data_IF_042085173504
#
_entry.id   IF_042085173504
#
_cell.length_a   1.000
_cell.length_b   1.000
_cell.length_c   1.000
_cell.angle_alpha   90.00
_cell.angle_beta   90.00
_cell.angle_gamma   90.00
#
_symmetry.space_group_name_H-M   'P 1'
#
loop_
_entity.id
_entity.type
_entity.pdbx_description
1 polymer ?
#
# COMPACT_ATOMS: atom_id res chain seq x y z
N UNK A 1 7.20 9.63 -4.20
CA UNK A 1 6.63 9.97 -2.49
C UNK A 1 7.30 10.25 -0.95
N UNK A 2 6.89 10.75 -0.28
CA UNK A 2 7.37 10.77 1.07
C UNK A 2 7.87 9.42 1.85
N UNK A 3 9.10 9.42 1.96
CA UNK A 3 9.13 7.44 2.38
C UNK A 3 9.25 7.84 4.17
N UNK A 4 9.96 8.94 4.44
CA UNK A 4 10.60 9.04 5.69
C UNK A 4 10.22 11.05 5.88
N UNK A 5 10.17 11.57 6.87
CA UNK A 5 10.60 12.75 8.03
C UNK A 5 10.85 12.55 9.21
N UNK A 6 12.20 13.02 9.47
CA UNK A 6 12.78 13.19 10.51
C UNK A 6 13.30 14.44 10.90
N UNK A 7 13.23 14.97 11.92
CA UNK A 7 13.60 16.16 12.62
C UNK A 7 14.78 15.76 12.74
N UNK A 8 15.73 16.51 12.21
CA UNK A 8 17.24 16.70 12.24
C UNK A 8 18.14 17.85 13.23
N UNK A 9 19.27 17.88 13.97
CA UNK A 9 19.87 19.03 14.11
C UNK A 9 20.84 19.48 13.28
N UNK A 10 21.51 20.18 12.45
CA UNK A 10 22.17 20.53 11.13
C UNK A 10 23.34 21.24 12.78
N UNK A 11 24.47 20.36 12.88
CA UNK A 11 25.67 21.63 13.03
C UNK A 11 26.32 21.54 12.20
N UNK A 12 26.46 22.69 11.83
CA UNK A 12 27.49 23.97 10.92
C UNK A 12 28.47 24.78 11.81
N UNK A 13 30.22 24.26 10.96
CA UNK A 13 30.81 25.26 11.57
C UNK A 13 31.52 26.28 10.15
N UNK A 14 29.98 26.48 9.75
CA UNK A 14 30.86 27.73 8.77
C UNK A 14 29.53 28.65 8.44
N UNK A 15 30.03 30.40 8.17
CA UNK A 15 29.28 31.09 8.86
C UNK A 15 27.61 31.68 8.12
N UNK A 16 27.32 30.83 7.20
CA UNK A 16 26.07 30.91 7.01
C UNK A 16 25.05 30.00 7.65
N UNK A 17 25.11 29.55 8.93
CA UNK A 17 24.47 29.11 9.90
C UNK A 17 23.17 29.31 10.27
N UNK A 18 22.36 28.34 9.67
CA UNK A 18 21.02 28.16 9.81
C UNK A 18 20.83 27.92 11.26
N UNK A 19 20.33 29.58 11.97
CA UNK A 19 19.93 29.47 13.63
C UNK A 19 18.36 29.52 13.64
N UNK A 20 17.96 28.30 13.82
CA UNK A 20 16.41 28.26 13.24
C UNK A 20 16.09 26.47 13.89
N UNK A 21 14.92 26.78 14.20
CA UNK A 21 14.18 25.46 14.67
C UNK A 21 14.48 24.38 14.06
N UNK A 22 14.90 22.94 14.33
CA UNK A 22 15.02 22.13 14.02
C UNK A 22 14.82 21.75 12.45
N UNK A 23 15.71 21.76 11.23
CA UNK A 23 14.79 21.67 10.04
C UNK A 23 14.51 20.36 9.90
N UNK A 24 13.39 19.97 9.09
CA UNK A 24 12.48 19.20 8.95
C UNK A 24 13.53 18.33 7.18
N UNK A 25 13.99 17.60 7.49
CA UNK A 25 14.56 17.01 6.47
C UNK A 25 13.84 15.50 5.95
N UNK A 26 13.01 15.67 4.82
CA UNK A 26 12.25 14.82 4.28
C UNK A 26 13.05 13.88 3.57
N UNK A 27 13.04 12.49 2.95
CA UNK A 27 13.70 11.75 2.32
C UNK A 27 12.12 11.09 1.44
N UNK A 28 12.73 11.84 0.14
CA UNK A 28 11.62 11.04 -1.01
C UNK A 28 12.13 9.86 -2.23
N UNK A 29 11.19 8.91 -2.02
CA UNK A 29 11.48 7.69 -2.50
C UNK A 29 10.91 8.33 -4.42
N UNK A 30 11.73 7.67 -5.27
CA UNK A 30 10.82 7.38 -6.74
C UNK A 30 10.00 6.67 -6.73
N UNK A 31 8.77 7.25 -7.77
CA UNK A 31 7.83 6.30 -7.60
C UNK A 31 7.75 5.39 -8.97
N UNK A 32 8.37 6.15 -9.99
CA UNK A 32 8.91 5.22 -11.22
C UNK A 32 9.37 3.81 -10.98
N UNK A 33 9.35 3.17 -12.17
CA UNK A 33 9.41 1.97 -12.00
C UNK A 33 10.56 1.27 -12.09
N UNK A 34 11.90 2.26 -12.41
CA UNK A 34 12.64 2.46 -13.42
C UNK A 34 13.88 2.97 -12.45
N UNK A 35 13.42 3.41 -11.42
CA UNK A 35 14.27 4.80 -10.37
C UNK A 35 14.09 4.42 -9.02
N UNK A 36 13.34 3.06 -8.75
CA UNK A 36 12.93 2.82 -7.35
C UNK A 36 13.92 3.13 -6.39
N UNK A 37 15.33 3.19 -6.96
CA UNK A 37 16.02 2.61 -5.61
C UNK A 37 16.63 4.50 -5.69
N UNK A 38 16.44 5.51 -6.02
CA UNK A 38 15.99 6.70 -6.12
C UNK A 38 15.73 7.37 -5.05
N UNK A 39 16.78 7.97 -3.79
CA UNK A 39 15.51 8.71 -2.94
C UNK A 39 16.78 9.77 -3.18
N UNK A 40 16.13 11.69 -2.86
CA UNK A 40 15.96 12.97 -3.02
C UNK A 40 16.00 12.64 -1.17
N UNK A 41 16.41 13.62 -1.01
CA UNK A 41 16.61 14.28 0.55
C UNK A 41 16.61 15.75 0.76
N UNK A 42 15.48 16.26 0.96
CA UNK A 42 14.78 17.72 0.79
C UNK A 42 15.20 17.99 2.47
N UNK A 43 15.86 19.31 2.09
CA UNK A 43 15.20 20.33 3.47
C UNK A 43 14.25 21.27 2.95
N UNK A 44 13.04 20.78 4.22
CA UNK A 44 11.34 21.41 3.28
C UNK A 44 11.73 23.08 3.53
N UNK A 45 12.29 23.20 4.58
CA UNK A 45 12.76 25.11 4.63
C UNK A 45 13.30 25.65 3.64
N UNK A 46 13.72 24.76 2.91
CA UNK A 46 14.55 25.69 1.80
C UNK A 46 14.36 25.28 0.04
N UNK A 47 12.77 24.91 0.09
CA UNK A 47 12.61 24.66 -1.02
C UNK A 47 11.48 25.39 -1.36
N UNK A 48 11.50 26.13 -2.60
CA UNK A 48 10.76 27.47 -3.23
C UNK A 48 8.96 27.07 -3.22
N UNK A 49 8.25 27.59 -2.73
CA UNK A 49 7.06 27.44 -2.52
C UNK A 49 6.35 26.17 -2.38
N UNK A 50 6.73 26.07 -0.77
CA UNK A 50 6.70 25.62 0.31
C UNK A 50 5.28 26.00 1.34
N UNK A 51 4.26 24.55 0.25
CA UNK A 51 2.51 25.24 1.17
C UNK A 51 2.66 23.60 2.26
N UNK A 52 2.34 24.03 3.29
CA UNK A 52 1.56 22.78 4.36
C UNK A 52 0.24 22.68 3.92
N UNK A 53 0.16 21.63 3.26
CA UNK A 53 -1.58 21.40 3.30
C UNK A 53 -1.85 20.18 4.31
N UNK A 54 -2.59 20.56 5.36
CA UNK A 54 -3.44 19.68 6.13
C UNK A 54 -4.46 19.01 5.42
N UNK A 55 -4.00 17.51 5.87
CA UNK A 55 -4.01 16.18 5.08
C UNK A 55 -5.74 16.13 4.65
N UNK A 56 -6.44 17.12 5.88
CA UNK A 56 -7.96 16.74 5.67
C UNK A 56 -8.55 18.48 5.13
N UNK A 57 -8.07 18.87 4.56
CA UNK A 57 -8.91 20.38 4.28
C UNK A 57 -9.46 20.29 2.52
N UNK A 58 -10.32 20.43 2.62
CA UNK A 58 -11.02 19.89 1.23
C UNK A 58 -10.98 21.18 0.47
N UNK A 59 -10.35 21.36 -1.05
CA UNK A 59 -10.58 22.48 -1.58
C UNK A 59 -11.97 23.57 -1.70
N UNK A 60 -11.36 25.08 -1.36
CA UNK A 60 -12.59 25.56 -1.35
C UNK A 60 -13.58 25.72 -3.03
N UNK A 61 -14.63 25.55 -3.13
CA UNK A 61 -15.01 26.11 -4.02
C UNK A 61 -14.98 26.91 -4.55
N UNK A 62 -14.58 28.26 -3.77
CA UNK A 62 -14.71 29.74 -4.17
C UNK A 62 -14.03 30.30 -5.34
N UNK A 63 -13.20 29.16 -5.86
CA UNK A 63 -13.02 29.28 -7.58
C UNK A 63 -13.44 28.53 -8.59
N UNK A 64 -14.31 27.68 -8.46
CA UNK A 64 -15.72 27.35 -9.43
C UNK A 64 -15.36 26.00 -9.32
N UNK A 65 -15.31 24.86 -10.46
CA UNK A 65 -15.33 23.27 -10.34
C UNK A 65 -13.91 23.59 -11.29
N UNK A 66 -13.00 22.56 -11.01
CA UNK A 66 -11.86 21.95 -11.69
C UNK A 66 -12.60 21.45 -13.13
N UNK A 67 -12.02 21.81 -14.09
CA UNK A 67 -11.97 20.76 -15.36
C UNK A 67 -11.87 19.34 -14.88
N UNK A 68 -12.86 18.60 -15.96
CA UNK A 68 -13.56 17.12 -15.63
C UNK A 68 -11.81 16.44 -15.41
N UNK A 69 -11.15 16.71 -15.95
CA UNK A 69 -9.59 15.90 -16.32
C UNK A 69 -9.02 15.99 -14.67
N UNK A 70 -8.85 17.48 -14.14
CA UNK A 70 -8.05 17.72 -13.14
C UNK A 70 -8.92 16.99 -11.28
N UNK A 71 -10.21 17.38 -11.83
CA UNK A 71 -11.40 16.60 -10.33
C UNK A 71 -11.14 15.18 -10.61
N UNK A 72 -11.32 14.20 -11.42
CA UNK A 72 -10.90 13.07 -11.66
C UNK A 72 -9.80 13.21 -11.07
N UNK A 73 -8.42 13.51 -11.72
CA UNK A 73 -7.15 13.36 -11.09
C UNK A 73 -7.17 13.57 -9.26
N UNK A 74 -7.85 14.91 -9.17
CA UNK A 74 -8.05 14.76 -7.33
C UNK A 74 -8.94 13.74 -6.60
N UNK A 75 -9.99 13.17 -7.44
CA UNK A 75 -10.36 12.18 -6.95
C UNK A 75 -9.84 10.76 -7.06
N UNK A 76 -8.99 10.66 -7.84
CA UNK A 76 -8.15 9.62 -7.48
C UNK A 76 -6.92 9.95 -6.76
N UNK A 77 -6.42 10.80 -6.97
CA UNK A 77 -5.13 11.28 -5.58
C UNK A 77 -6.30 11.26 -4.12
N UNK A 78 -7.11 11.85 -4.05
CA UNK A 78 -8.04 11.20 -2.69
C UNK A 78 -8.15 10.12 -2.41
N UNK A 79 -8.72 9.52 -3.51
CA UNK A 79 -8.73 7.72 -3.06
C UNK A 79 -7.60 7.23 -2.54
N UNK A 80 -6.26 7.45 -3.61
CA UNK A 80 -5.33 7.06 -3.10
C UNK A 80 -4.79 7.16 -1.95
N UNK A 81 -4.75 8.42 -1.27
CA UNK A 81 -4.28 9.27 -0.08
C UNK A 81 -5.24 8.59 1.28
N UNK A 82 -6.75 8.09 1.13
CA UNK A 82 -7.31 7.91 2.06
C UNK A 82 -7.40 6.58 1.90
N UNK A 83 -6.85 5.67 1.12
CA UNK A 83 -6.85 4.28 0.80
C UNK A 83 -4.82 3.82 1.98
N UNK A 84 -4.17 5.15 1.65
CA UNK A 84 -2.76 5.52 2.84
C UNK A 84 -2.83 5.37 3.89
N UNK A 85 -3.74 6.35 4.20
CA UNK A 85 -4.02 7.27 5.30
C UNK A 85 -4.91 5.75 6.77
N UNK A 86 -5.41 4.98 6.12
CA UNK A 86 -5.93 4.42 6.70
C UNK A 86 -5.39 3.56 7.83
N UNK A 87 -5.26 3.69 9.32
CA UNK A 87 -4.90 3.32 10.11
C UNK A 87 -3.74 2.22 10.13
N UNK A 88 -2.32 2.58 10.00
CA UNK A 88 -1.11 1.36 9.51
C UNK A 88 -1.09 1.00 10.90
N UNK A 89 -1.57 1.49 12.17
CA UNK A 89 -1.24 0.50 13.21
C UNK A 89 -2.31 -0.57 13.76
N UNK A 90 -3.66 -0.30 12.97
CA UNK A 90 -4.64 -1.30 13.60
C UNK A 90 -5.18 -1.94 12.21
N UNK A 91 -4.53 -3.11 12.53
CA UNK A 91 -4.50 -4.66 11.82
C UNK A 91 -6.15 -4.83 11.82
N UNK A 92 -6.94 -5.28 10.53
CA UNK A 92 -8.15 -5.57 10.80
C UNK A 92 -8.96 -6.94 10.46
N UNK A 93 -7.75 -7.17 9.47
CA UNK A 93 -7.91 -8.89 9.06
C UNK A 93 -7.53 -9.70 9.68
N UNK A 94 -6.80 -9.63 10.69
CA UNK A 94 -7.05 -10.84 12.47
C UNK A 94 -8.40 -10.74 12.95
N UNK A 95 -8.92 -10.12 12.79
CA UNK A 95 -10.52 -9.84 13.25
C UNK A 95 -11.19 -10.38 12.52
N UNK A 96 -11.41 -10.66 11.38
CA UNK A 96 -12.24 -11.00 10.06
C UNK A 96 -12.10 -12.16 9.71
N UNK A 97 -10.87 -12.91 10.15
CA UNK A 97 -10.82 -14.07 9.55
C UNK A 97 -11.18 -15.19 10.60
N UNK A 98 -11.29 -16.50 10.18
CA UNK A 98 -11.87 -17.79 10.97
C UNK A 98 -11.09 -18.63 11.72
N UNK A 99 -9.75 -17.79 12.00
CA UNK A 99 -8.33 -18.98 12.49
C UNK A 99 -7.98 -18.23 13.64
N UNK A 100 -7.44 -19.30 14.08
CA UNK A 100 -6.60 -18.61 15.39
C UNK A 100 -5.31 -18.28 14.50
N UNK A 101 -4.78 -16.99 14.81
CA UNK A 101 -3.36 -16.52 14.44
C UNK A 101 -2.44 -16.06 15.30
N UNK A 102 -0.94 -16.91 14.63
CA UNK A 102 -0.10 -16.26 15.97
C UNK A 102 0.51 -15.10 15.73
N UNK A 103 1.21 -14.67 16.78
CA UNK A 103 2.18 -13.37 16.09
C UNK A 103 2.33 -12.93 15.10
N UNK A 104 3.65 -14.35 14.72
CA UNK A 104 4.61 -14.04 13.79
C UNK A 104 3.96 -14.08 11.98
N UNK A 105 2.31 -14.55 12.22
CA UNK A 105 2.15 -14.81 11.16
C UNK A 105 1.25 -13.18 10.54
N UNK A 106 1.52 -11.94 11.70
CA UNK A 106 1.12 -10.85 10.90
C UNK A 106 2.10 -9.78 10.49
N UNK A 107 3.39 -11.07 11.03
CA UNK A 107 4.27 -9.80 10.08
C UNK A 107 4.77 -9.54 8.81
N UNK A 108 4.21 -10.40 8.26
CA UNK A 108 4.11 -10.12 6.39
C UNK A 108 2.87 -9.12 6.25
N UNK A 109 1.95 -9.14 7.40
CA UNK A 109 0.69 -7.94 7.01
C UNK A 109 1.09 -6.47 7.23
N UNK A 110 2.04 -6.49 8.14
CA UNK A 110 2.56 -5.35 8.88
C UNK A 110 3.69 -4.48 7.87
N UNK A 111 4.72 -5.67 7.44
CA UNK A 111 5.56 -5.11 6.69
C UNK A 111 5.01 -5.18 4.80
N UNK A 112 3.98 -5.51 4.39
CA UNK A 112 3.09 -5.46 3.10
C UNK A 112 2.40 -4.19 3.24
N UNK A 113 2.04 -3.48 4.47
CA UNK A 113 1.03 -2.15 4.69
C UNK A 113 2.13 -0.92 4.37
N UNK A 114 3.29 -1.15 5.04
CA UNK A 114 4.38 -0.11 5.41
C UNK A 114 5.02 0.14 3.73
N UNK A 115 4.98 -0.89 2.65
CA UNK A 115 5.05 -0.73 1.32
C UNK A 115 4.07 0.15 0.73
N UNK A 116 4.48 0.90 -0.20
CA UNK A 116 3.49 2.01 -1.02
C UNK A 116 2.79 0.95 -1.97
N UNK A 117 3.81 0.18 -2.93
CA UNK A 117 2.94 -1.00 -3.87
C UNK A 117 3.60 -2.53 -3.24
N UNK A 118 2.94 -3.29 -2.63
CA UNK A 118 3.10 -4.50 -2.03
C UNK A 118 3.98 -5.47 -2.65
N UNK A 119 5.45 -5.71 -2.57
CA UNK A 119 5.75 -6.72 -3.01
C UNK A 119 7.04 -7.51 -2.17
N UNK A 120 6.40 -8.91 -1.95
CA UNK A 120 6.76 -9.14 -0.35
C UNK A 120 7.04 -10.67 -0.90
N UNK A 121 8.09 -11.44 -0.48
CA UNK A 121 8.39 -12.79 -0.37
C UNK A 121 8.39 -13.37 0.96
N UNK A 122 7.43 -14.08 1.36
CA UNK A 122 6.98 -15.47 2.33
C UNK A 122 7.60 -16.42 2.58
N UNK A 123 9.06 -16.87 3.24
CA UNK A 123 9.69 -17.86 2.81
C UNK A 123 9.98 -18.79 4.73
N UNK A 124 9.05 -18.59 5.16
CA UNK A 124 8.91 -19.27 6.24
C UNK A 124 9.24 -20.71 6.57
N UNK A 125 9.39 -21.67 7.51
CA UNK A 125 9.28 -22.76 7.05
C UNK A 125 8.51 -23.71 6.67
N UNK A 126 8.30 -25.29 6.16
CA UNK A 126 7.56 -25.56 6.11
C UNK A 126 6.63 -26.06 7.03
N UNK A 127 5.22 -25.80 6.91
CA UNK A 127 4.10 -26.05 7.55
C UNK A 127 3.55 -24.59 8.88
N UNK A 128 4.42 -23.78 8.42
CA UNK A 128 3.60 -22.04 9.42
C UNK A 128 3.14 -21.54 9.08
N UNK A 129 2.22 -22.05 7.85
CA UNK A 129 1.02 -21.26 7.27
C UNK A 129 1.44 -20.23 6.65
N UNK A 130 2.62 -20.52 5.49
CA UNK A 130 2.55 -19.65 4.34
C UNK A 130 1.14 -18.70 3.72
N UNK A 131 -0.18 -19.90 3.79
CA UNK A 131 -1.29 -19.96 2.72
C UNK A 131 -2.02 -19.00 3.86
N UNK A 132 -1.97 -18.94 4.80
CA UNK A 132 -3.03 -17.91 6.03
C UNK A 132 -2.00 -16.72 6.01
N UNK A 133 -0.95 -16.82 6.29
CA UNK A 133 -0.33 -15.18 6.04
C UNK A 133 -0.39 -14.40 4.85
N UNK A 134 -0.32 -15.16 3.44
CA UNK A 134 -1.03 -14.63 1.93
C UNK A 134 -2.34 -14.22 2.42
N UNK A 135 -3.40 -15.57 2.94
CA UNK A 135 -4.22 -14.55 3.15
C UNK A 135 -4.72 -13.55 4.12
N UNK A 136 -4.28 -13.61 4.85
CA UNK A 136 -4.06 -12.16 5.40
C UNK A 136 -3.85 -11.02 4.95
N UNK A 137 -2.42 -10.91 4.63
CA UNK A 137 -2.24 -9.71 3.55
C UNK A 137 -3.27 -9.64 2.04
N UNK A 138 -4.01 -10.77 1.83
CA UNK A 138 -4.88 -9.81 0.71
C UNK A 138 -6.09 -9.73 1.50
N UNK A 139 -6.63 -10.11 2.16
CA UNK A 139 -7.65 -9.53 3.19
C UNK A 139 -7.74 -8.41 3.87
N UNK A 140 -6.36 -7.86 4.43
CA UNK A 140 -6.03 -6.58 4.53
C UNK A 140 -6.29 -5.09 3.72
N UNK A 141 -5.49 -6.15 2.57
CA UNK A 141 -5.56 -5.19 1.26
C UNK A 141 -6.62 -4.97 0.37
N UNK A 142 -7.73 -5.77 0.50
CA UNK A 142 -8.98 -5.75 0.07
C UNK A 142 -9.41 -4.69 1.11
N UNK A 143 -9.46 -4.96 2.33
CA UNK A 143 -10.37 -3.94 3.54
C UNK A 143 -10.14 -2.86 3.14
N UNK A 144 -8.57 -1.85 2.94
CA UNK A 144 -7.85 -1.16 2.92
C UNK A 144 -7.61 -0.63 1.83
N UNK A 145 -8.79 -1.03 0.69
CA UNK A 145 -9.42 -1.00 -0.67
C UNK A 145 -7.83 -0.89 -1.69
N UNK A 146 -7.03 -1.36 -1.32
CA UNK A 146 -5.66 -0.89 -1.79
C UNK A 146 -6.09 -2.16 -3.06
N UNK A 147 -6.01 -3.33 -3.02
CA UNK A 147 -6.78 -3.98 -4.17
C UNK A 147 -7.95 -4.72 -4.05
N UNK A 148 -8.69 -4.58 -5.84
CA UNK A 148 -9.69 -4.78 -6.44
C UNK A 148 -9.96 -6.13 -6.43
N UNK A 149 -8.72 -6.79 -7.29
CA UNK A 149 -8.82 -8.05 -7.70
C UNK A 149 -7.62 -8.99 -7.41
N UNK A 150 -7.94 -9.98 -7.43
CA UNK A 150 -6.81 -10.85 -7.14
C UNK A 150 -6.57 -12.07 -7.55
N UNK A 151 -5.27 -12.58 -8.05
CA UNK A 151 -4.99 -13.73 -8.67
C UNK A 151 -3.96 -14.32 -7.87
N UNK A 152 -4.26 -15.82 -7.83
CA UNK A 152 -3.64 -16.76 -7.35
C UNK A 152 -2.61 -17.45 -7.84
N UNK A 153 -1.62 -17.69 -8.07
CA UNK A 153 -0.86 -18.87 -9.01
C UNK A 153 -0.53 -19.39 -8.67
N UNK A 154 -0.69 -20.87 -8.68
CA UNK A 154 -0.18 -21.74 -8.06
C UNK A 154 -0.28 -23.49 -8.50
N UNK A 155 0.08 -24.50 -8.24
CA UNK A 155 0.20 -25.93 -9.33
C UNK A 155 -1.06 -26.62 -8.89
N UNK A 156 -1.98 -27.16 -9.87
CA UNK A 156 -2.73 -27.58 -9.96
C UNK A 156 -3.37 -28.27 -8.65
N UNK A 157 -2.70 -29.12 -8.43
CA UNK A 157 -3.17 -29.96 -7.31
C UNK A 157 -3.49 -29.18 -6.10
N UNK A 158 -3.12 -27.72 -5.83
CA UNK A 158 -3.05 -26.54 -4.77
C UNK A 158 -3.98 -25.79 -4.78
N UNK A 159 -5.09 -26.13 -6.24
CA UNK A 159 -6.01 -24.87 -6.42
C UNK A 159 -7.01 -24.87 -5.78
N UNK A 160 -7.37 -26.12 -5.42
CA UNK A 160 -8.95 -26.67 -4.48
C UNK A 160 -8.32 -26.49 -2.91
N UNK A 161 -7.44 -26.52 -2.63
CA UNK A 161 -6.75 -26.22 -0.60
C UNK A 161 -6.69 -24.84 -1.24
N UNK A 162 -6.18 -24.14 -1.87
CA UNK A 162 -6.10 -22.51 -1.65
C UNK A 162 -7.45 -21.97 -1.96
N UNK A 163 -8.75 -22.59 -2.84
CA UNK A 163 -9.79 -21.76 -3.12
C UNK A 163 -10.65 -22.19 -1.65
N UNK A 164 -10.82 -23.93 -0.96
CA UNK A 164 -11.41 -23.42 0.13
C UNK A 164 -10.71 -22.87 1.58
N UNK A 165 -9.37 -23.25 1.50
CA UNK A 165 -8.58 -22.21 2.91
C UNK A 165 -9.43 -20.42 2.51
N UNK A 166 -9.04 -20.10 1.44
CA UNK A 166 -9.72 -18.67 0.98
C UNK A 166 -11.46 -18.21 1.55
N UNK A 167 -11.83 -19.21 1.12
CA UNK A 167 -13.24 -19.41 1.18
C UNK A 167 -13.82 -19.29 2.83
N UNK A 168 -13.08 -20.73 3.35
CA UNK A 168 -13.53 -21.27 4.96
C UNK A 168 -12.70 -20.25 5.98
N UNK A 169 -11.53 -19.73 5.75
CA UNK A 169 -11.28 -18.84 6.76
C UNK A 169 -11.04 -17.65 6.58
N UNK A 170 -11.01 -17.21 5.18
CA UNK A 170 -11.13 -15.58 4.93
C UNK A 170 -12.91 -15.05 4.17
N UNK A 171 -13.46 -15.84 4.05
CA UNK A 171 -14.75 -15.76 3.67
C UNK A 171 -14.70 -14.98 1.88
N UNK A 172 -13.29 -15.30 1.31
CA UNK A 172 -12.98 -15.12 -0.14
C UNK A 172 -13.53 -15.82 -1.38
N UNK A 173 -14.34 -15.87 -2.08
CA UNK A 173 -14.61 -16.70 -3.29
C UNK A 173 -13.66 -16.49 -4.26
N UNK A 174 -12.96 -17.54 -4.35
CA UNK A 174 -11.97 -17.55 -5.67
C UNK A 174 -12.76 -18.66 -6.56
N UNK A 175 -12.72 -18.15 -7.80
CA UNK A 175 -13.60 -18.58 -9.26
C UNK A 175 -11.85 -19.61 -9.52
N UNK A 176 -11.68 -20.94 -10.04
CA UNK A 176 -10.74 -21.34 -10.55
C UNK A 176 -10.48 -21.16 -11.97
N UNK A 177 -9.94 -20.94 -12.02
CA UNK A 177 -9.83 -20.29 -14.02
C UNK A 177 -8.76 -21.76 -14.63
N UNK A 178 -10.09 -22.84 -15.23
CA UNK A 178 -9.45 -23.39 -15.92
C UNK A 178 -9.38 -23.91 -17.55
N UNK A 179 -8.91 -24.25 -18.23
CA UNK A 179 -8.82 -24.02 -19.63
C UNK A 179 -10.31 -23.60 -20.33
N UNK A 180 -11.16 -24.05 -19.90
CA UNK A 180 -12.42 -23.75 -20.22
C UNK A 180 -12.75 -22.62 -20.05
N UNK A 181 -12.18 -21.91 -19.19
CA UNK A 181 -12.93 -20.57 -18.62
C UNK A 181 -12.25 -19.92 -18.95
N UNK A 182 -10.41 -19.67 -19.39
CA UNK A 182 -10.00 -19.20 -19.62
C UNK A 182 -10.15 -19.30 -21.56
N UNK A 183 -10.52 -20.24 -22.13
CA UNK A 183 -11.02 -19.75 -23.85
C UNK A 183 -12.37 -19.54 -23.74
N UNK A 184 -13.21 -19.50 -22.96
CA UNK A 184 -14.37 -18.13 -22.88
C UNK A 184 -14.33 -16.83 -22.82
N UNK A 185 -13.07 -16.86 -21.61
CA UNK A 185 -13.40 -15.26 -20.93
C UNK A 185 -12.07 -14.87 -22.16
N UNK A 186 -11.22 -15.37 -23.22
CA UNK A 186 -10.65 -14.73 -24.14
C UNK A 186 -12.09 -14.36 -25.10
N UNK A 187 -12.50 -15.40 -25.75
CA UNK A 187 -13.55 -15.05 -26.60
C UNK A 187 -14.73 -14.30 -26.69
N UNK A 188 -14.59 -13.40 -25.00
CA UNK A 188 -15.69 -12.36 -24.32
C UNK A 188 -15.01 -10.96 -24.58
N UNK A 189 -13.35 -11.48 -25.03
CA UNK A 189 -12.62 -10.07 -24.47
C UNK A 189 -12.07 -9.78 -25.93
N UNK A 190 -11.69 -10.84 -26.71
CA UNK A 190 -11.16 -10.26 -27.93
C UNK A 190 -12.31 -10.12 -29.20
#
# INVERSE_FOLDING_TARGET
>A
MVADVSRGTVASSDPHVLTGRAPHLVSLASIEDDARDEELSVVWELEPSTVVHDVAVLPSPEHGFDEPVELAAFLHAVRWGAIASADTTALQAPFRSGIQIEDYQLDPVVRALSMPRTKLLIADDVGLGKTIEAGLVMQELMLRHRARTMLIVCPAGLTLQWRDEMRDKFGLDFRIADTELLQQLRRRRG
#
